data_IF_042405342364
#
_entry.id   IF_042405342364
#
_cell.length_a   1.000
_cell.length_b   1.000
_cell.length_c   1.000
_cell.angle_alpha   90.00
_cell.angle_beta   90.00
_cell.angle_gamma   90.00
#
_symmetry.space_group_name_H-M   'P 1'
#
loop_
_entity.id
_entity.type
_entity.pdbx_description
1 polymer ?
#
# COMPACT_ATOMS: atom_id res chain seq x y z
N UNK A 1 -10.43 11.19 9.89
CA UNK A 1 -10.28 9.98 10.21
C UNK A 1 -8.93 9.37 9.22
N UNK A 2 -8.50 8.65 9.84
CA UNK A 2 -7.07 7.70 9.26
C UNK A 2 -7.09 6.83 8.34
N UNK A 3 -6.84 6.99 7.10
CA UNK A 3 -7.16 6.23 5.55
C UNK A 3 -5.59 6.14 5.62
N UNK A 4 -5.37 4.38 6.60
CA UNK A 4 -4.26 4.07 6.26
C UNK A 4 -2.39 4.61 6.26
N UNK A 5 -1.40 3.98 5.48
CA UNK A 5 -0.20 4.14 5.71
C UNK A 5 0.07 4.12 4.31
N UNK A 6 0.96 5.44 3.69
CA UNK A 6 1.81 5.53 2.30
C UNK A 6 2.87 5.76 3.09
N UNK A 7 3.67 4.66 2.08
CA UNK A 7 5.60 4.67 2.38
C UNK A 7 5.40 4.88 0.72
N UNK A 8 6.72 6.25 1.04
CA UNK A 8 7.19 6.38 -0.17
C UNK A 8 8.44 6.53 -0.57
N UNK A 9 9.24 5.79 -1.46
CA UNK A 9 10.79 6.02 -1.89
C UNK A 9 11.25 6.98 -2.05
N UNK A 10 12.24 7.59 -0.48
CA UNK A 10 12.60 8.97 -0.60
C UNK A 10 13.74 9.46 -1.67
N UNK A 11 14.47 8.36 -2.26
CA UNK A 11 15.70 8.73 -3.41
C UNK A 11 14.44 9.00 -4.68
N UNK A 12 13.45 8.79 -4.83
CA UNK A 12 12.41 9.81 -5.65
C UNK A 12 11.35 10.85 -5.52
N UNK A 13 11.39 11.17 -4.50
CA UNK A 13 11.19 12.50 -3.83
C UNK A 13 12.23 13.59 -4.25
N UNK A 14 11.45 14.28 -5.42
CA UNK A 14 12.57 15.61 -5.85
C UNK A 14 12.20 16.72 -5.08
N UNK A 15 10.80 16.76 -4.55
CA UNK A 15 10.88 18.21 -3.85
C UNK A 15 9.85 18.18 -2.89
N UNK A 16 9.63 18.76 -2.06
CA UNK A 16 8.26 19.02 -0.87
C UNK A 16 8.58 20.12 -0.88
N UNK A 17 6.91 20.46 -0.71
CA UNK A 17 6.24 22.02 -0.75
C UNK A 17 5.52 22.42 0.28
N UNK A 18 5.65 23.38 0.36
CA UNK A 18 4.77 23.47 2.13
C UNK A 18 4.41 25.34 1.75
N UNK A 19 3.06 24.95 1.69
CA UNK A 19 2.07 26.93 0.85
C UNK A 19 1.86 27.09 2.52
N UNK A 20 1.45 28.61 2.84
CA UNK A 20 0.43 29.62 3.72
C UNK A 20 -0.57 28.23 3.79
N UNK A 21 -1.35 27.51 2.93
CA UNK A 21 -2.35 26.87 2.70
C UNK A 21 -2.53 25.83 3.81
N UNK A 22 -1.32 24.92 3.82
CA UNK A 22 -1.08 23.76 4.28
C UNK A 22 -0.54 24.27 5.75
N UNK A 23 0.23 24.99 6.06
CA UNK A 23 0.80 25.80 7.46
C UNK A 23 -0.82 26.04 8.24
N UNK A 24 -1.64 26.77 7.64
CA UNK A 24 -3.26 27.12 8.07
C UNK A 24 -3.38 25.64 8.17
N UNK A 25 -3.59 24.75 7.24
CA UNK A 25 -4.71 23.50 7.09
C UNK A 25 -4.03 22.85 8.44
N UNK A 26 -3.11 22.42 8.29
CA UNK A 26 -2.13 21.53 9.36
C UNK A 26 -2.79 22.35 11.07
N UNK A 27 -2.60 23.43 11.01
CA UNK A 27 -2.81 24.07 12.40
C UNK A 27 -4.15 23.74 12.65
N UNK A 28 -5.28 23.79 11.39
CA UNK A 28 -6.87 23.77 11.85
C UNK A 28 -6.98 22.01 12.68
N UNK A 29 -6.54 21.61 11.77
CA UNK A 29 -6.24 20.19 11.87
C UNK A 29 -5.79 19.37 12.92
N UNK A 30 -4.91 19.98 13.80
CA UNK A 30 -4.09 20.09 15.36
C UNK A 30 -4.83 20.47 15.85
N UNK A 31 -5.48 21.50 15.73
CA UNK A 31 -6.32 22.40 16.60
C UNK A 31 -8.00 21.30 17.23
N UNK A 32 -8.23 20.92 15.77
CA UNK A 32 -9.13 20.16 15.82
C UNK A 32 -9.14 18.33 16.41
N UNK A 33 -7.82 18.39 16.72
CA UNK A 33 -7.38 17.17 17.15
C UNK A 33 -7.51 15.82 15.67
N UNK A 34 -7.41 16.31 14.96
CA UNK A 34 -7.74 15.35 13.48
C UNK A 34 -6.26 14.57 13.27
N UNK A 35 -5.37 15.63 13.58
CA UNK A 35 -3.68 15.42 13.62
C UNK A 35 -3.47 14.99 15.11
N UNK A 36 -3.34 13.36 14.60
CA UNK A 36 -2.60 12.98 16.28
C UNK A 36 -0.71 12.99 15.91
N UNK A 37 -0.01 12.80 16.99
CA UNK A 37 1.14 12.04 16.81
C UNK A 37 1.05 10.97 16.29
N UNK A 38 1.23 10.35 15.37
CA UNK A 38 1.58 8.61 15.12
C UNK A 38 2.61 8.36 14.78
N UNK A 39 3.00 7.67 15.77
CA UNK A 39 4.76 6.79 15.77
C UNK A 39 3.96 5.47 14.65
N UNK A 40 5.15 5.38 14.14
CA UNK A 40 5.41 4.05 13.32
C UNK A 40 4.70 3.09 13.77
N UNK A 41 4.06 2.45 13.84
CA UNK A 41 3.23 0.94 13.95
C UNK A 41 4.85 0.22 14.47
N UNK A 42 5.10 -0.31 15.71
CA UNK A 42 6.06 -1.42 16.40
C UNK A 42 6.51 -2.29 15.74
N UNK A 43 5.53 -2.72 14.68
CA UNK A 43 5.70 -3.95 14.07
C UNK A 43 6.04 -3.54 12.65
N UNK A 44 6.34 -2.16 11.92
CA UNK A 44 6.43 -2.18 10.85
C UNK A 44 7.81 -1.46 10.42
N UNK A 45 8.72 -2.11 9.78
CA UNK A 45 10.21 -2.03 9.45
C UNK A 45 10.06 -1.08 8.18
N UNK A 46 10.31 0.11 8.29
CA UNK A 46 10.46 0.80 7.02
C UNK A 46 12.28 0.99 7.17
N UNK A 47 13.13 0.34 6.36
CA UNK A 47 14.50 0.66 5.89
C UNK A 47 14.50 -0.19 4.04
N UNK A 48 13.41 -1.08 3.74
CA UNK A 48 13.93 -1.07 1.87
C UNK A 48 12.12 -1.78 1.79
N UNK A 49 11.85 -1.66 0.62
CA UNK A 49 10.46 -2.06 -0.17
C UNK A 49 10.72 -3.38 0.25
N UNK A 50 11.49 -4.20 0.39
CA UNK A 50 11.46 -5.49 0.69
C UNK A 50 11.13 -5.66 2.33
N UNK A 51 11.75 -4.77 2.85
CA UNK A 51 11.47 -5.07 4.58
C UNK A 51 10.31 -4.33 5.06
N UNK A 52 9.81 -3.74 4.14
CA UNK A 52 8.42 -3.59 4.14
C UNK A 52 7.45 -4.02 3.83
N UNK A 53 7.47 -4.76 2.27
CA UNK A 53 6.53 -6.24 1.98
C UNK A 53 6.67 -7.12 2.77
N UNK A 54 8.06 -7.67 3.64
CA UNK A 54 7.88 -8.80 4.56
C UNK A 54 7.00 -8.47 5.78
N UNK A 55 7.16 -7.12 6.07
CA UNK A 55 6.07 -7.20 7.49
C UNK A 55 4.59 -7.22 6.91
N UNK A 56 3.85 -6.70 5.64
CA UNK A 56 2.93 -6.86 5.19
C UNK A 56 2.68 -8.17 4.77
N UNK A 57 3.44 -8.82 4.63
CA UNK A 57 3.36 -10.74 4.50
C UNK A 57 3.14 -11.45 5.41
N UNK A 58 3.53 -10.88 6.78
CA UNK A 58 3.75 -11.62 7.95
C UNK A 58 2.47 -11.38 8.61
N UNK A 59 1.70 -10.65 8.35
CA UNK A 59 0.12 -10.03 8.89
C UNK A 59 -0.91 -10.38 7.94
N UNK A 60 -0.68 -10.44 6.57
CA UNK A 60 -1.27 -11.16 5.56
C UNK A 60 -2.73 -9.40 5.07
N UNK A 61 -1.86 -8.69 5.01
CA UNK A 61 -1.75 -7.14 4.98
C UNK A 61 -2.24 -6.85 3.75
N UNK A 62 -3.42 -6.36 3.27
CA UNK A 62 -3.22 -5.98 1.09
C UNK A 62 -2.98 -4.93 1.27
N UNK A 63 -2.41 -4.55 0.42
CA UNK A 63 -1.26 -3.45 0.11
C UNK A 63 -1.63 -3.16 -1.52
N UNK A 64 -1.40 -1.79 -1.86
CA UNK A 64 -1.35 -1.55 -2.76
C UNK A 64 -0.12 -1.20 -3.25
N UNK A 65 0.65 -1.66 -4.59
CA UNK A 65 2.07 -1.36 -4.61
C UNK A 65 1.86 -0.39 -6.02
N UNK A 66 2.58 0.56 -6.21
CA UNK A 66 2.83 1.41 -7.39
C UNK A 66 4.02 2.38 -7.77
N UNK A 67 4.13 2.46 -9.04
CA UNK A 67 5.15 3.39 -9.53
C UNK A 67 4.92 4.80 -10.29
N UNK A 68 6.02 5.86 -9.55
CA UNK A 68 5.42 7.14 -9.93
C UNK A 68 6.67 7.60 -11.14
N UNK A 69 7.43 6.04 -11.63
CA UNK A 69 8.76 6.30 -12.80
C UNK A 69 7.80 6.39 -14.37
N UNK A 70 8.19 7.53 -14.70
CA UNK A 70 7.69 7.72 -16.16
C UNK A 70 7.59 6.56 -17.02
N UNK A 71 8.61 5.66 -17.20
CA UNK A 71 8.21 4.24 -18.19
C UNK A 71 8.24 3.05 -17.09
N UNK A 72 7.48 3.10 -16.00
CA UNK A 72 7.09 2.30 -15.46
C UNK A 72 5.75 1.63 -14.98
N UNK A 73 4.86 0.78 -15.80
CA UNK A 73 3.48 0.72 -15.38
C UNK A 73 3.78 -0.69 -14.11
N UNK A 74 3.65 0.15 -13.06
CA UNK A 74 3.67 -0.96 -11.75
C UNK A 74 2.10 -0.18 -11.43
N UNK A 75 1.03 -0.89 -11.05
CA UNK A 75 -0.15 -0.83 -10.47
C UNK A 75 -0.34 -1.72 -10.25
N UNK A 76 -0.53 -2.30 -8.70
CA UNK A 76 -1.13 -3.48 -8.14
C UNK A 76 -1.70 -3.81 -6.64
N UNK A 77 -2.78 -4.43 -6.85
CA UNK A 77 -3.66 -4.04 -5.03
C UNK A 77 -3.39 -5.98 -4.75
N UNK A 78 -3.25 -5.77 -3.62
CA UNK A 78 -3.10 -7.57 -3.26
C UNK A 78 -2.49 -7.89 -2.36
N UNK A 79 -2.31 -9.26 -1.64
CA UNK A 79 -1.32 -9.80 -0.57
C UNK A 79 0.20 -10.15 -1.49
N UNK A 80 0.93 -9.98 -0.39
CA UNK A 80 2.30 -10.53 -1.02
C UNK A 80 2.20 -12.33 -0.50
N UNK A 81 2.63 -12.88 -2.10
CA UNK A 81 2.53 -14.09 -1.79
C UNK A 81 3.81 -14.67 -1.60
N UNK A 82 4.85 -14.06 -2.09
CA UNK A 82 6.11 -14.12 -2.38
C UNK A 82 7.19 -13.30 -2.09
N UNK A 83 8.44 -13.29 -1.37
CA UNK A 83 9.56 -12.20 -1.44
C UNK A 83 10.76 -13.01 -2.38
N UNK A 84 11.21 -12.63 -3.59
CA UNK A 84 12.63 -13.23 -4.44
C UNK A 84 13.44 -12.02 -3.50
N UNK A 85 15.12 -12.24 -4.14
CA UNK A 85 15.80 -11.28 -4.23
C UNK A 85 15.90 -9.81 -4.14
N UNK A 86 15.01 -9.92 -5.81
CA UNK A 86 15.14 -8.68 -6.43
C UNK A 86 13.53 -8.45 -6.76
N UNK A 87 13.01 -9.01 -6.48
CA UNK A 87 11.36 -8.82 -6.94
C UNK A 87 10.45 -9.12 -5.84
N UNK A 88 8.96 -9.15 -5.71
CA UNK A 88 7.95 -9.41 -4.90
C UNK A 88 7.04 -9.97 -5.90
N UNK A 89 6.15 -10.85 -5.48
CA UNK A 89 5.29 -11.54 -6.05
C UNK A 89 3.81 -11.34 -5.13
N UNK A 90 2.93 -10.66 -6.10
CA UNK A 90 1.89 -10.61 -5.43
C UNK A 90 0.74 -11.48 -5.94
N UNK A 91 -0.59 -11.58 -5.15
CA UNK A 91 -1.47 -12.21 -5.20
C UNK A 91 -2.59 -11.13 -5.21
N UNK A 92 -2.74 -10.68 -6.69
CA UNK A 92 -3.66 -9.35 -6.84
C UNK A 92 -4.73 -9.60 -7.37
N UNK A 93 -5.59 -8.47 -7.75
CA UNK A 93 -7.15 -8.87 -8.14
C UNK A 93 -6.98 -7.82 -9.43
N UNK A 94 -8.33 -7.83 -10.06
CA UNK A 94 -8.49 -6.98 -10.72
C UNK A 94 -9.63 -5.76 -10.21
N UNK A 95 -10.35 -4.76 -11.09
CA UNK A 95 -10.94 -3.68 -10.63
C UNK A 95 -12.40 -4.43 -10.32
N UNK A 96 -12.48 -5.14 -11.01
CA UNK A 96 -13.53 -6.57 -10.99
C UNK A 96 -13.49 -7.31 -9.74
N UNK A 97 -12.34 -7.20 -9.15
CA UNK A 97 -12.11 -8.25 -7.89
C UNK A 97 -11.79 -9.67 -8.04
N UNK A 98 -11.46 -10.34 -9.62
CA UNK A 98 -11.17 -10.99 -10.13
C UNK A 98 -9.51 -11.16 -10.12
N UNK A 99 -9.24 -12.61 -9.67
CA UNK A 99 -7.87 -12.84 -9.51
C UNK A 99 -7.06 -12.93 -10.38
N UNK A 100 -6.26 -11.97 -10.42
CA UNK A 100 -5.21 -12.18 -12.22
C UNK A 100 -4.10 -13.29 -11.55
N UNK A 101 -4.64 -14.01 -13.17
CA UNK A 101 -3.39 -15.34 -13.37
C UNK A 101 -2.51 -14.97 -14.70
N UNK A 102 -1.68 -14.92 -14.72
CA UNK A 102 -0.40 -15.65 -13.68
C UNK A 102 -0.21 -14.09 -12.32
N UNK A 103 0.40 -14.71 -11.38
CA UNK A 103 0.50 -13.72 -10.33
C UNK A 103 1.51 -12.92 -10.82
N UNK A 104 1.68 -11.38 -10.11
CA UNK A 104 2.17 -10.33 -10.76
C UNK A 104 3.34 -10.55 -9.60
N UNK A 105 4.82 -10.48 -10.92
CA UNK A 105 6.07 -10.42 -10.52
C UNK A 105 6.22 -8.98 -10.00
N UNK A 106 7.06 -8.06 -9.41
CA UNK A 106 7.15 -6.82 -9.37
C UNK A 106 8.82 -6.41 -8.72
N UNK A 107 10.00 -5.49 -9.32
CA UNK A 107 11.09 -5.42 -9.12
C UNK A 107 10.89 -4.20 -7.92
N UNK A 108 11.39 -4.70 -6.65
CA UNK A 108 11.94 -3.82 -6.00
C UNK A 108 12.42 -2.23 -6.33
N UNK A 109 13.21 -2.02 -7.44
CA UNK A 109 13.62 -1.05 -7.85
C UNK A 109 12.55 -0.36 -8.34
N UNK A 110 11.67 -1.21 -9.18
CA UNK A 110 9.86 -0.58 -9.88
C UNK A 110 9.10 0.13 -9.22
N UNK A 111 8.96 -0.22 -7.63
CA UNK A 111 8.09 0.74 -7.17
C UNK A 111 9.02 1.89 -6.06
N UNK A 112 7.66 2.66 -6.30
CA UNK A 112 8.12 4.13 -5.74
C UNK A 112 7.43 4.13 -4.08
N UNK A 113 5.98 3.33 -4.37
CA UNK A 113 4.79 3.71 -3.65
C UNK A 113 4.29 2.41 -2.88
N UNK A 114 4.01 2.36 -1.58
CA UNK A 114 3.07 1.12 -1.20
C UNK A 114 2.12 1.40 -0.03
N UNK A 115 0.70 1.57 -0.37
CA UNK A 115 -0.20 2.08 0.24
C UNK A 115 -1.13 0.78 1.27
N UNK A 116 -1.38 0.47 1.98
CA UNK A 116 -2.09 -0.30 2.82
C UNK A 116 -2.59 0.12 4.36
N UNK A 117 -3.89 -0.77 5.12
CA UNK A 117 -4.55 -0.26 5.61
C UNK A 117 -5.94 0.82 5.39
N UNK A 118 -5.72 1.20 4.11
CA UNK A 118 -6.79 2.22 3.63
C UNK A 118 -7.54 1.62 3.47
N UNK A 119 -8.98 2.31 3.35
CA UNK A 119 -10.18 2.35 3.01
C UNK A 119 -10.39 1.48 2.03
N UNK A 120 -9.68 1.74 0.56
CA UNK A 120 -10.09 1.25 -0.27
C UNK A 120 -9.29 -0.05 -0.54
N UNK A 121 -8.28 -0.77 -0.38
CA UNK A 121 -7.48 -1.96 0.17
C UNK A 121 -8.68 -3.17 0.73
N UNK A 122 -8.79 -2.62 1.95
CA UNK A 122 -9.25 -3.07 3.23
C UNK A 122 -10.47 -4.06 2.66
N UNK A 123 -11.75 -2.97 2.14
CA UNK A 123 -13.27 -2.75 1.75
C UNK A 123 -12.94 -3.72 0.46
N UNK A 124 -12.14 -3.77 -0.49
CA UNK A 124 -12.22 -4.45 -1.35
C UNK A 124 -11.74 -6.29 -1.18
N UNK A 125 -10.65 -5.93 -0.33
CA UNK A 125 -10.06 -7.22 0.02
C UNK A 125 -11.26 -8.02 0.59
N UNK A 126 -11.84 -7.51 1.72
CA UNK A 126 -12.91 -7.86 2.35
C UNK A 126 -14.04 -8.36 1.67
N UNK A 127 -14.25 -7.52 0.54
CA UNK A 127 -15.43 -8.11 -0.96
C UNK A 127 -14.79 -9.52 -1.21
N UNK A 128 -13.65 -9.49 -1.71
CA UNK A 128 -13.35 -10.77 -2.52
C UNK A 128 -13.61 -12.14 -1.90
N UNK A 129 -12.78 -11.64 -0.37
CA UNK A 129 -12.61 -12.96 0.24
C UNK A 129 -14.27 -13.36 0.83
N UNK A 130 -15.10 -12.53 0.55
CA UNK A 130 -16.46 -13.07 0.83
C UNK A 130 -17.30 -13.57 -0.18
N UNK A 131 -17.21 -13.32 -1.78
CA UNK A 131 -17.71 -13.47 -2.67
C UNK A 131 -16.98 -14.91 -2.97
N UNK A 132 -15.57 -15.25 -2.60
CA UNK A 132 -15.06 -16.35 -3.19
C UNK A 132 -15.76 -17.63 -2.12
N UNK A 133 -15.99 -17.03 -0.72
CA UNK A 133 -17.16 -17.99 0.06
C UNK A 133 -17.96 -18.43 -0.44
N UNK A 134 -18.87 -17.65 -0.90
CA UNK A 134 -20.28 -17.90 -1.39
C UNK A 134 -20.27 -18.97 -2.97
N UNK A 135 -19.25 -18.73 -3.72
CA UNK A 135 -18.39 -19.83 -4.67
C UNK A 135 -17.93 -21.03 -4.35
N UNK A 136 -17.60 -20.92 -3.47
CA UNK A 136 -16.93 -22.84 -2.86
C UNK A 136 -18.26 -23.28 -2.19
N UNK A 137 -19.43 -23.00 -1.94
CA UNK A 137 -20.31 -23.41 -1.70
C UNK A 137 -21.95 -23.73 -2.01
N UNK A 138 -21.17 -23.53 -4.03
CA UNK A 138 -22.20 -23.90 -4.45
C UNK A 138 -21.63 -24.76 -5.08
#
# INVERSE_FOLDING_TARGET
>A
HFDGYTCIRLKDVTNVRRSRSEVTQKRILRSTGEIQNFDNPPWLRIGSIKSLLSCLKERKICACVSSALFDVDVFAVGTVDALREGSVVLKSFDAHGDWIVPKHEIKYSDITEVTFEDEYSTVFHQFIASENLRKKGS
#
